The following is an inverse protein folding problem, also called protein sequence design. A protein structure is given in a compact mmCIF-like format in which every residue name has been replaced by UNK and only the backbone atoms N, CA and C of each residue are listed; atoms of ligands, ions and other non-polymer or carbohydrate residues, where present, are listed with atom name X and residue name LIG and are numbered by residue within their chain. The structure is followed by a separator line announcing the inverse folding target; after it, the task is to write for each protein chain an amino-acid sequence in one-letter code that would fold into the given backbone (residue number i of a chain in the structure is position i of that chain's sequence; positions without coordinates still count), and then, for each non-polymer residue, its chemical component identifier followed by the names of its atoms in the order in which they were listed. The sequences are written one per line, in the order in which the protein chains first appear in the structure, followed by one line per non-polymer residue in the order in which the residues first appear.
data_IF_439252271922
#
_entry.id   IF_439252271922
#
_cell.length_a   1.000
_cell.length_b   1.000
_cell.length_c   1.000
_cell.angle_alpha   90.00
_cell.angle_beta   90.00
_cell.angle_gamma   90.00
#
_symmetry.space_group_name_H-M   'P 1'
#
loop_
_entity.id
_entity.type
_entity.pdbx_description
1 polymer ?
2 polymer ?
3 non-polymer ?
4 water ?
#
loop_
_entity_poly.entity_id
_entity_poly.type
_entity_poly.pdbx_seq_one_letter_code
_entity_poly.pdbx_strand_id
2 'polyribonucleotide' 'GA' ?
#
# COMPACT_ATOMS: atom_id res chain seq x y z
N UNK A 1 -18.76 1.49 12.93
CA UNK A 1 -19.89 1.01 12.14
C UNK A 1 -19.71 -0.46 11.77
N UNK A 2 -19.01 -0.70 10.66
CA UNK A 2 -18.72 -2.05 10.20
C UNK A 2 -17.42 -2.57 10.84
N UNK A 3 -17.17 -2.18 12.09
CA UNK A 3 -15.98 -2.62 12.81
C UNK A 3 -15.99 -4.14 12.97
N UNK A 4 -14.89 -4.79 12.60
CA UNK A 4 -14.86 -6.24 12.62
C UNK A 4 -13.43 -6.75 12.61
N UNK A 5 -13.18 -7.82 13.37
CA UNK A 5 -11.85 -8.43 13.38
C UNK A 5 -11.57 -9.23 12.11
N UNK A 6 -12.53 -9.31 11.18
CA UNK A 6 -12.34 -9.92 9.88
C UNK A 6 -11.96 -8.92 8.79
N UNK A 7 -12.07 -7.62 9.05
CA UNK A 7 -11.75 -6.61 8.05
C UNK A 7 -10.26 -6.62 7.69
N UNK A 8 -9.95 -6.14 6.50
CA UNK A 8 -8.59 -6.16 5.97
C UNK A 8 -8.03 -4.75 5.81
N UNK A 9 -6.78 -4.57 6.22
CA UNK A 9 -6.07 -3.29 6.09
C UNK A 9 -5.16 -3.37 4.88
N UNK A 10 -5.44 -2.53 3.90
CA UNK A 10 -4.63 -2.38 2.69
C UNK A 10 -3.77 -1.13 2.82
N UNK A 11 -2.49 -1.24 2.45
CA UNK A 11 -1.58 -0.11 2.56
C UNK A 11 -0.62 -0.10 1.38
N UNK A 12 -0.30 1.11 0.89
CA UNK A 12 0.71 1.32 -0.13
C UNK A 12 1.55 2.53 0.25
N UNK A 13 2.87 2.40 0.09
CA UNK A 13 3.83 3.46 0.35
C UNK A 13 4.53 3.84 -0.95
N UNK A 14 4.94 5.11 -1.03
CA UNK A 14 5.96 5.53 -1.99
C UNK A 14 7.21 5.92 -1.20
N UNK A 15 8.37 5.65 -1.78
CA UNK A 15 9.66 5.85 -1.11
C UNK A 15 10.65 6.55 -2.03
N UNK A 16 11.74 7.04 -1.44
CA UNK A 16 12.83 7.62 -2.21
C UNK A 16 13.75 6.57 -2.81
N UNK A 17 13.51 5.30 -2.54
CA UNK A 17 14.27 4.22 -3.13
C UNK A 17 13.87 2.90 -2.50
N UNK A 18 14.64 1.86 -2.84
CA UNK A 18 14.29 0.51 -2.47
C UNK A 18 14.95 0.01 -1.19
N UNK A 19 15.78 0.83 -0.53
CA UNK A 19 16.56 0.34 0.61
C UNK A 19 16.08 1.03 1.88
N UNK A 20 15.42 0.31 2.80
CA UNK A 20 14.89 0.98 4.01
C UNK A 20 15.95 1.65 4.88
N UNK A 21 17.19 1.18 4.84
CA UNK A 21 18.21 1.77 5.69
C UNK A 21 18.71 3.09 5.13
N UNK A 22 18.50 3.34 3.85
CA UNK A 22 19.00 4.53 3.16
C UNK A 22 17.89 5.49 2.77
N UNK A 23 16.71 4.98 2.46
CA UNK A 23 15.65 5.75 1.84
C UNK A 23 14.53 6.01 2.83
N UNK A 24 13.56 6.81 2.39
CA UNK A 24 12.54 7.34 3.27
C UNK A 24 11.16 7.14 2.64
N UNK A 25 10.14 7.16 3.50
CA UNK A 25 8.75 7.12 3.04
C UNK A 25 8.33 8.53 2.67
N UNK A 26 7.79 8.71 1.45
CA UNK A 26 7.29 10.01 1.03
C UNK A 26 5.78 10.02 0.79
N UNK A 27 5.12 8.87 0.71
CA UNK A 27 3.66 8.88 0.67
C UNK A 27 3.14 7.61 1.32
N UNK A 28 1.96 7.72 1.94
CA UNK A 28 1.27 6.58 2.53
C UNK A 28 -0.23 6.70 2.26
N UNK A 29 -0.90 5.58 1.98
CA UNK A 29 -2.34 5.55 1.85
C UNK A 29 -2.84 4.23 2.41
N UNK A 30 -4.00 4.25 3.06
CA UNK A 30 -4.63 3.04 3.59
C UNK A 30 -6.07 2.95 3.13
N UNK A 31 -6.56 1.72 3.01
CA UNK A 31 -7.97 1.42 2.73
C UNK A 31 -8.36 0.24 3.60
N UNK A 32 -9.57 0.25 4.14
CA UNK A 32 -10.12 -0.90 4.86
C UNK A 32 -11.23 -1.51 4.01
N UNK A 33 -11.12 -2.81 3.75
CA UNK A 33 -12.21 -3.59 3.17
C UNK A 33 -12.78 -4.55 4.20
N UNK A 34 -13.99 -5.02 3.93
CA UNK A 34 -14.46 -6.16 4.70
C UNK A 34 -13.79 -7.42 4.18
N UNK A 35 -14.16 -8.56 4.77
CA UNK A 35 -13.54 -9.83 4.40
C UNK A 35 -13.89 -10.26 2.99
N UNK A 36 -14.93 -9.68 2.40
CA UNK A 36 -15.34 -10.00 1.04
C UNK A 36 -14.80 -8.99 0.01
N UNK A 37 -13.91 -8.10 0.43
CA UNK A 37 -13.17 -7.11 -0.37
C UNK A 37 -14.01 -5.89 -0.72
N UNK A 38 -15.18 -5.71 -0.10
CA UNK A 38 -15.92 -4.47 -0.30
C UNK A 38 -15.20 -3.31 0.41
N UNK A 39 -15.00 -2.21 -0.29
CA UNK A 39 -14.28 -1.08 0.30
C UNK A 39 -15.21 -0.38 1.28
N UNK A 40 -14.81 -0.36 2.56
CA UNK A 40 -15.60 0.26 3.62
C UNK A 40 -15.22 1.72 3.84
N UNK A 41 -13.92 2.05 3.76
CA UNK A 41 -13.46 3.38 4.10
C UNK A 41 -12.05 3.57 3.55
N UNK A 42 -11.76 4.79 3.12
CA UNK A 42 -10.40 5.12 2.73
C UNK A 42 -9.78 5.98 3.83
N UNK A 43 -8.51 5.72 4.12
CA UNK A 43 -7.81 6.41 5.17
C UNK A 43 -7.07 7.64 4.70
N UNK A 44 -6.27 8.21 5.58
CA UNK A 44 -5.47 9.40 5.22
C UNK A 44 -4.52 9.11 4.06
N UNK A 45 -4.48 10.03 3.10
CA UNK A 45 -3.55 10.00 1.98
C UNK A 45 -2.53 11.10 2.26
N UNK A 46 -1.32 10.71 2.67
CA UNK A 46 -0.39 11.64 3.29
C UNK A 46 0.91 11.67 2.50
N UNK A 47 1.24 12.83 1.95
CA UNK A 47 2.59 13.11 1.49
C UNK A 47 3.42 13.53 2.69
N UNK A 48 4.52 12.84 2.94
CA UNK A 48 5.32 13.03 4.14
C UNK A 48 6.51 13.91 3.79
N UNK A 49 6.68 15.00 4.53
CA UNK A 49 7.77 15.92 4.23
C UNK A 49 9.13 15.25 4.39
N UNK A 50 10.02 15.53 3.45
CA UNK A 50 11.42 15.13 3.53
C UNK A 50 12.28 16.28 3.02
N UNK A 51 13.46 16.48 3.60
CA UNK A 51 14.33 17.56 3.15
C UNK A 51 14.99 17.22 1.82
N UNK A 52 15.54 18.25 1.17
CA UNK A 52 16.14 18.04 -0.15
C UNK A 52 17.24 17.00 -0.11
N UNK A 53 18.00 16.95 0.99
CA UNK A 53 19.08 15.97 1.06
C UNK A 53 18.57 14.54 0.94
N UNK A 54 17.34 14.28 1.40
CA UNK A 54 16.77 12.95 1.24
C UNK A 54 16.17 12.77 -0.15
N UNK A 55 15.51 13.81 -0.70
CA UNK A 55 15.04 13.73 -2.07
C UNK A 55 16.20 13.54 -3.04
N UNK A 56 17.38 14.04 -2.68
CA UNK A 56 18.56 13.98 -3.55
C UNK A 56 19.16 12.59 -3.63
N UNK A 57 18.67 11.63 -2.83
CA UNK A 57 19.10 10.24 -2.98
C UNK A 57 18.35 9.51 -4.09
N UNK A 58 17.31 10.12 -4.67
CA UNK A 58 16.47 9.41 -5.62
C UNK A 58 17.22 9.18 -6.93
N UNK A 59 17.09 7.97 -7.47
CA UNK A 59 17.64 7.65 -8.77
C UNK A 59 16.74 8.24 -9.87
N UNK A 60 17.06 7.96 -11.12
CA UNK A 60 16.29 8.55 -12.22
C UNK A 60 14.86 8.06 -12.22
N UNK A 61 14.64 6.76 -12.00
CA UNK A 61 13.28 6.22 -11.98
C UNK A 61 12.43 6.95 -10.93
N UNK A 62 12.95 7.06 -9.72
CA UNK A 62 12.19 7.72 -8.65
C UNK A 62 12.02 9.20 -8.94
N UNK A 63 13.08 9.88 -9.38
CA UNK A 63 12.97 11.30 -9.63
C UNK A 63 11.93 11.59 -10.70
N UNK A 64 12.00 10.91 -11.84
CA UNK A 64 11.05 11.18 -12.92
C UNK A 64 9.63 10.74 -12.54
N UNK A 65 9.50 9.58 -11.90
CA UNK A 65 8.17 9.08 -11.53
C UNK A 65 7.49 10.02 -10.54
N UNK A 66 8.17 10.32 -9.44
CA UNK A 66 7.55 11.10 -8.38
C UNK A 66 7.46 12.60 -8.71
N UNK A 67 8.28 13.10 -9.62
CA UNK A 67 8.10 14.47 -10.09
C UNK A 67 6.87 14.58 -11.00
N UNK A 68 6.77 13.68 -11.97
CA UNK A 68 5.68 13.78 -12.96
C UNK A 68 4.32 13.54 -12.32
N UNK A 69 4.25 12.74 -11.27
CA UNK A 69 2.99 12.49 -10.60
C UNK A 69 2.52 13.65 -9.74
N UNK A 70 3.39 14.62 -9.50
CA UNK A 70 3.10 15.69 -8.55
C UNK A 70 3.48 15.39 -7.12
N UNK A 71 3.96 14.17 -6.82
CA UNK A 71 4.26 13.81 -5.44
C UNK A 71 5.40 14.66 -4.87
N UNK A 72 6.45 14.90 -5.66
CA UNK A 72 7.60 15.65 -5.13
C UNK A 72 7.17 17.03 -4.66
N UNK A 73 6.35 17.71 -5.46
CA UNK A 73 5.86 19.03 -5.04
C UNK A 73 5.04 18.93 -3.78
N UNK A 74 4.23 17.88 -3.64
CA UNK A 74 3.44 17.71 -2.41
C UNK A 74 4.35 17.40 -1.22
N UNK A 75 5.41 16.64 -1.44
CA UNK A 75 6.37 16.37 -0.37
C UNK A 75 7.05 17.66 0.08
N UNK A 76 7.49 18.48 -0.88
CA UNK A 76 8.18 19.71 -0.52
C UNK A 76 7.28 20.66 0.26
N UNK A 77 5.98 20.67 -0.05
CA UNK A 77 5.05 21.57 0.61
C UNK A 77 4.45 20.97 1.88
N UNK A 78 4.67 19.69 2.14
CA UNK A 78 4.00 19.02 3.25
C UNK A 78 4.55 19.50 4.59
N UNK A 79 3.63 19.59 5.56
CA UNK A 79 3.98 19.87 6.95
C UNK A 79 3.74 18.67 7.85
N UNK A 80 3.76 17.47 7.31
CA UNK A 80 3.43 16.25 8.07
C UNK A 80 4.67 15.37 8.12
N UNK A 81 5.12 15.07 9.35
CA UNK A 81 6.23 14.17 9.64
C UNK A 81 5.75 12.72 9.66
N UNK A 82 6.72 11.79 9.69
CA UNK A 82 6.38 10.38 9.82
C UNK A 82 5.53 10.13 11.06
N UNK A 83 5.92 10.74 12.20
CA UNK A 83 5.20 10.50 13.45
C UNK A 83 3.77 10.97 13.35
N UNK A 84 3.55 12.16 12.77
CA UNK A 84 2.19 12.65 12.61
C UNK A 84 1.40 11.79 11.64
N UNK A 85 2.06 11.27 10.60
CA UNK A 85 1.41 10.37 9.66
C UNK A 85 1.00 9.06 10.34
N UNK A 86 1.85 8.53 11.22
CA UNK A 86 1.46 7.37 12.00
C UNK A 86 0.23 7.69 12.85
N UNK A 87 0.26 8.82 13.55
CA UNK A 87 -0.85 9.20 14.41
C UNK A 87 -2.16 9.29 13.62
N UNK A 88 -2.14 9.95 12.46
CA UNK A 88 -3.35 10.06 11.66
C UNK A 88 -3.84 8.69 11.21
N UNK A 89 -2.91 7.83 10.79
CA UNK A 89 -3.31 6.55 10.25
C UNK A 89 -3.86 5.63 11.33
N UNK A 90 -3.23 5.62 12.51
CA UNK A 90 -3.75 4.81 13.62
C UNK A 90 -5.12 5.30 14.06
N UNK A 91 -5.33 6.62 14.12
CA UNK A 91 -6.64 7.12 14.53
C UNK A 91 -7.73 6.68 13.57
N UNK A 92 -7.40 6.58 12.28
CA UNK A 92 -8.33 6.06 11.29
C UNK A 92 -8.56 4.57 11.51
N UNK A 93 -7.48 3.78 11.57
CA UNK A 93 -7.63 2.33 11.58
C UNK A 93 -8.39 1.83 12.82
N UNK A 94 -8.22 2.50 13.96
CA UNK A 94 -8.88 2.06 15.18
C UNK A 94 -10.40 2.14 15.08
N UNK A 95 -10.93 2.87 14.11
CA UNK A 95 -12.37 2.96 13.92
C UNK A 95 -12.93 1.80 13.11
N UNK A 96 -12.08 0.97 12.50
CA UNK A 96 -12.54 0.01 11.52
C UNK A 96 -12.07 -1.41 11.77
N UNK A 97 -10.86 -1.58 12.31
CA UNK A 97 -10.26 -2.89 12.53
C UNK A 97 -9.56 -2.91 13.89
N UNK A 98 -9.71 -3.96 14.69
CA UNK A 98 -8.96 -4.04 15.95
C UNK A 98 -7.47 -4.30 15.73
N UNK A 99 -6.68 -3.86 16.70
CA UNK A 99 -5.23 -4.03 16.64
C UNK A 99 -4.84 -5.50 16.55
N UNK A 100 -3.87 -5.80 15.67
CA UNK A 100 -3.26 -7.11 15.60
C UNK A 100 -4.05 -8.18 14.87
N UNK A 101 -5.13 -7.82 14.18
CA UNK A 101 -6.02 -8.80 13.57
C UNK A 101 -5.84 -8.94 12.06
N UNK A 102 -5.58 -7.83 11.34
CA UNK A 102 -5.51 -7.93 9.88
C UNK A 102 -4.09 -8.19 9.43
N UNK A 103 -3.87 -9.17 8.54
CA UNK A 103 -2.62 -9.21 7.81
C UNK A 103 -2.39 -7.92 7.04
N UNK A 104 -1.15 -7.68 6.65
CA UNK A 104 -0.86 -6.53 5.81
C UNK A 104 -1.19 -6.91 4.36
N UNK A 105 -1.95 -6.05 3.67
CA UNK A 105 -2.50 -6.40 2.35
C UNK A 105 -2.02 -5.45 1.27
N UNK A 106 -1.61 -6.00 0.13
CA UNK A 106 -1.19 -5.17 -1.00
C UNK A 106 -0.47 -6.03 -2.02
N UNK A 107 0.35 -5.38 -2.86
CA UNK A 107 1.17 -6.04 -3.86
C UNK A 107 2.63 -5.98 -3.44
N UNK A 108 3.29 -7.15 -3.38
CA UNK A 108 4.68 -7.24 -2.91
C UNK A 108 4.83 -6.48 -1.59
N UNK A 109 3.85 -6.72 -0.72
CA UNK A 109 3.63 -5.93 0.48
C UNK A 109 4.71 -6.14 1.52
N UNK A 110 5.52 -7.19 1.39
CA UNK A 110 6.68 -7.33 2.24
C UNK A 110 7.65 -6.17 2.13
N UNK A 111 7.73 -5.53 0.95
CA UNK A 111 8.61 -4.38 0.82
C UNK A 111 8.11 -3.20 1.66
N UNK A 112 6.80 -2.92 1.58
CA UNK A 112 6.24 -1.87 2.43
C UNK A 112 6.46 -2.19 3.90
N UNK A 113 6.26 -3.46 4.30
CA UNK A 113 6.43 -3.80 5.71
C UNK A 113 7.86 -3.53 6.18
N UNK A 114 8.86 -3.77 5.33
CA UNK A 114 10.24 -3.44 5.71
C UNK A 114 10.38 -1.97 6.04
N UNK A 115 9.78 -1.10 5.22
CA UNK A 115 9.83 0.32 5.52
C UNK A 115 9.05 0.66 6.77
N UNK A 116 7.94 -0.05 7.04
CA UNK A 116 7.23 0.20 8.29
C UNK A 116 8.04 -0.23 9.50
N UNK A 117 8.69 -1.40 9.44
CA UNK A 117 9.53 -1.83 10.57
C UNK A 117 10.59 -0.78 10.91
N UNK A 118 11.21 -0.20 9.88
CA UNK A 118 12.32 0.71 10.08
C UNK A 118 11.86 2.09 10.50
N UNK A 119 10.83 2.62 9.83
CA UNK A 119 10.46 4.02 9.95
C UNK A 119 9.16 4.26 10.69
N UNK A 120 8.30 3.24 10.81
CA UNK A 120 7.01 3.42 11.46
C UNK A 120 6.65 2.19 12.28
N UNK A 121 7.51 1.75 13.22
CA UNK A 121 7.22 0.48 13.91
C UNK A 121 5.91 0.49 14.68
N UNK A 122 5.45 1.65 15.17
CA UNK A 122 4.18 1.70 15.88
C UNK A 122 3.02 1.33 14.95
N UNK A 123 3.11 1.68 13.67
CA UNK A 123 2.09 1.28 12.72
C UNK A 123 2.25 -0.17 12.29
N UNK A 124 3.50 -0.62 12.04
CA UNK A 124 3.72 -2.03 11.74
C UNK A 124 3.08 -2.93 12.78
N UNK A 125 3.16 -2.55 14.06
CA UNK A 125 2.65 -3.37 15.15
C UNK A 125 1.13 -3.54 15.11
N UNK A 126 0.43 -2.68 14.35
CA UNK A 126 -1.03 -2.79 14.28
C UNK A 126 -1.48 -4.01 13.47
N UNK A 127 -0.62 -4.54 12.61
CA UNK A 127 -0.97 -5.65 11.74
C UNK A 127 -0.71 -6.99 12.42
N UNK A 128 -1.53 -7.97 12.08
CA UNK A 128 -1.19 -9.37 12.32
C UNK A 128 0.12 -9.69 11.59
N UNK A 129 0.84 -10.74 12.05
CA UNK A 129 2.14 -11.02 11.44
C UNK A 129 2.04 -11.52 10.01
N UNK A 130 0.88 -11.98 9.57
CA UNK A 130 0.78 -12.55 8.22
C UNK A 130 0.67 -11.45 7.15
N UNK A 131 0.75 -11.90 5.90
CA UNK A 131 0.78 -11.05 4.72
C UNK A 131 -0.26 -11.55 3.74
N UNK A 132 -1.05 -10.63 3.17
CA UNK A 132 -1.91 -10.97 2.03
C UNK A 132 -1.31 -10.24 0.83
N UNK A 133 -0.52 -10.97 0.05
CA UNK A 133 0.21 -10.43 -1.09
C UNK A 133 -0.53 -10.83 -2.37
N UNK A 134 -1.18 -9.87 -3.01
CA UNK A 134 -1.91 -10.16 -4.24
C UNK A 134 -0.96 -10.67 -5.33
N UNK A 135 0.31 -10.29 -5.28
CA UNK A 135 1.25 -10.73 -6.31
C UNK A 135 1.62 -12.20 -6.16
N UNK A 136 1.38 -12.79 -4.98
CA UNK A 136 1.48 -14.25 -4.88
C UNK A 136 0.53 -14.91 -5.87
N UNK A 137 -0.71 -14.42 -5.92
CA UNK A 137 -1.69 -15.00 -6.83
C UNK A 137 -1.34 -14.68 -8.28
N UNK A 138 -0.86 -13.46 -8.55
CA UNK A 138 -0.40 -13.10 -9.88
C UNK A 138 0.63 -14.10 -10.39
N UNK A 139 1.62 -14.44 -9.55
CA UNK A 139 2.72 -15.29 -9.97
C UNK A 139 2.27 -16.73 -10.16
N UNK A 140 1.37 -17.21 -9.29
CA UNK A 140 0.85 -18.56 -9.46
C UNK A 140 -0.01 -18.65 -10.72
N UNK A 141 -0.81 -17.62 -10.99
CA UNK A 141 -1.63 -17.60 -12.20
C UNK A 141 -0.74 -17.58 -13.44
N UNK A 142 0.35 -16.81 -13.42
CA UNK A 142 1.20 -16.77 -14.61
C UNK A 142 1.76 -18.15 -14.94
N UNK A 143 1.99 -18.99 -13.93
CA UNK A 143 2.52 -20.32 -14.19
C UNK A 143 1.43 -21.33 -14.53
N UNK A 144 0.26 -21.22 -13.89
CA UNK A 144 -0.76 -22.26 -14.04
C UNK A 144 -1.72 -22.00 -15.21
N UNK A 145 -2.04 -20.74 -15.50
CA UNK A 145 -2.90 -20.41 -16.63
C UNK A 145 -2.66 -18.98 -17.07
N UNK A 146 -1.54 -18.70 -17.74
CA UNK A 146 -1.14 -17.31 -17.98
C UNK A 146 -2.11 -16.53 -18.86
N UNK A 147 -2.90 -17.20 -19.69
CA UNK A 147 -3.85 -16.46 -20.53
C UNK A 147 -4.86 -15.68 -19.71
N UNK A 148 -5.11 -16.10 -18.47
CA UNK A 148 -6.01 -15.36 -17.57
C UNK A 148 -5.54 -13.92 -17.42
N UNK A 149 -4.23 -13.70 -17.36
CA UNK A 149 -3.70 -12.38 -17.03
C UNK A 149 -3.95 -11.33 -18.12
N UNK A 150 -4.26 -11.77 -19.34
CA UNK A 150 -4.58 -10.80 -20.39
C UNK A 150 -5.91 -10.09 -20.17
N UNK A 151 -6.73 -10.56 -19.23
CA UNK A 151 -8.05 -9.97 -19.01
C UNK A 151 -8.05 -8.87 -17.97
N UNK A 152 -6.90 -8.50 -17.42
CA UNK A 152 -6.80 -7.46 -16.41
C UNK A 152 -5.53 -6.65 -16.64
N UNK A 153 -5.63 -5.32 -16.44
CA UNK A 153 -4.48 -4.45 -16.61
C UNK A 153 -4.53 -3.35 -15.55
N UNK A 154 -3.37 -2.74 -15.29
CA UNK A 154 -3.25 -1.68 -14.29
C UNK A 154 -2.71 -0.40 -14.93
N UNK A 155 -3.10 0.73 -14.36
CA UNK A 155 -2.55 2.01 -14.79
C UNK A 155 -1.16 2.24 -14.19
N UNK A 156 -0.99 1.93 -12.91
CA UNK A 156 0.28 2.05 -12.23
C UNK A 156 0.83 3.46 -12.14
N UNK A 157 0.09 4.36 -11.50
CA UNK A 157 0.49 5.77 -11.48
C UNK A 157 1.46 6.12 -10.36
N UNK A 158 1.63 5.24 -9.39
CA UNK A 158 2.48 5.49 -8.22
C UNK A 158 1.97 6.67 -7.40
N UNK A 159 0.67 6.93 -7.48
CA UNK A 159 -0.03 7.66 -6.45
C UNK A 159 -0.61 6.61 -5.50
N UNK A 160 -0.22 6.68 -4.22
CA UNK A 160 -0.41 5.54 -3.32
C UNK A 160 -1.87 5.08 -3.23
N UNK A 161 -2.82 6.02 -3.13
CA UNK A 161 -4.22 5.56 -3.00
C UNK A 161 -4.71 4.91 -4.28
N UNK A 162 -4.36 5.46 -5.45
CA UNK A 162 -4.80 4.85 -6.69
C UNK A 162 -4.17 3.48 -6.88
N UNK A 163 -2.91 3.32 -6.46
CA UNK A 163 -2.27 2.02 -6.63
C UNK A 163 -2.86 0.98 -5.68
N UNK A 164 -3.21 1.36 -4.45
CA UNK A 164 -3.79 0.33 -3.57
C UNK A 164 -5.22 0.00 -4.03
N UNK A 165 -5.94 0.96 -4.62
CA UNK A 165 -7.23 0.62 -5.21
C UNK A 165 -7.05 -0.39 -6.34
N UNK A 166 -5.96 -0.29 -7.10
CA UNK A 166 -5.71 -1.27 -8.15
C UNK A 166 -5.34 -2.62 -7.56
N UNK A 167 -4.66 -2.65 -6.40
CA UNK A 167 -4.39 -3.92 -5.74
C UNK A 167 -5.68 -4.64 -5.38
N UNK A 168 -6.64 -3.91 -4.82
CA UNK A 168 -7.91 -4.52 -4.44
C UNK A 168 -8.64 -5.00 -5.69
N UNK A 169 -8.62 -4.21 -6.76
CA UNK A 169 -9.28 -4.59 -8.00
C UNK A 169 -8.65 -5.85 -8.59
N UNK A 170 -7.32 -5.97 -8.49
CA UNK A 170 -6.63 -7.16 -8.97
C UNK A 170 -7.10 -8.40 -8.20
N UNK A 171 -7.20 -8.30 -6.87
CA UNK A 171 -7.66 -9.46 -6.09
C UNK A 171 -9.12 -9.79 -6.41
N UNK A 172 -9.97 -8.77 -6.57
CA UNK A 172 -11.34 -9.02 -6.97
C UNK A 172 -11.40 -9.76 -8.30
N UNK A 173 -10.55 -9.37 -9.25
CA UNK A 173 -10.48 -10.08 -10.52
C UNK A 173 -10.08 -11.54 -10.31
N UNK A 174 -9.08 -11.80 -9.45
CA UNK A 174 -8.67 -13.19 -9.20
C UNK A 174 -9.77 -13.99 -8.52
N UNK A 175 -10.54 -13.37 -7.63
CA UNK A 175 -11.64 -14.09 -6.98
C UNK A 175 -12.56 -14.72 -8.01
N UNK A 176 -12.88 -13.98 -9.07
CA UNK A 176 -13.77 -14.51 -10.10
C UNK A 176 -13.04 -15.37 -11.12
N UNK A 177 -11.78 -15.07 -11.42
CA UNK A 177 -11.10 -15.71 -12.54
C UNK A 177 -10.31 -16.96 -12.17
N UNK A 178 -9.78 -17.07 -10.95
CA UNK A 178 -8.91 -18.21 -10.65
C UNK A 178 -9.32 -18.94 -9.37
N UNK A 179 -10.19 -18.34 -8.56
CA UNK A 179 -10.69 -19.01 -7.37
C UNK A 179 -12.06 -19.64 -7.64
N UNK A 180 -12.39 -20.69 -6.88
CA UNK A 180 -13.72 -21.27 -6.91
C UNK A 180 -14.42 -21.19 -5.56
N UNK A 181 -13.92 -20.33 -4.67
CA UNK A 181 -14.57 -20.08 -3.39
C UNK A 181 -14.85 -18.59 -3.25
#
# INVERSE_FOLDING_TARGET
MSFSDQNLIWIDLEMTGLDPEMHKIIEMATIVTDSELNILAEGPVIAIHQPESELAKMDEWCTTTHTASGLVARVRQSQVSEEEAIDQTLAFLKQWVPEGKSPICGNSIGQDRRFLYKHMPRLEAYFHYRYIDVSTIKELTRRWQPEVLKEFSKTGSHLALDDIRESIAELQFYRKAVFKI
#
